data_IF_886871690130
#
_entry.id   IF_886871690130
#
_cell.length_a   1.000
_cell.length_b   1.000
_cell.length_c   1.000
_cell.angle_alpha   90.00
_cell.angle_beta   90.00
_cell.angle_gamma   90.00
#
_symmetry.space_group_name_H-M   'P 1'
#
loop_
_entity.id
_entity.type
_entity.pdbx_description
1 polymer ?
#
# COMPACT_ATOMS: atom_id res chain seq x y z
N UNK A 1 -13.60 -16.67 20.49
CA UNK A 1 -13.98 -15.61 20.46
C UNK A 1 -13.22 -14.72 19.60
N UNK A 2 -14.46 -14.15 18.68
CA UNK A 2 -14.23 -13.10 17.28
C UNK A 2 -13.68 -11.90 17.92
N UNK A 3 -12.69 -11.70 17.70
CA UNK A 3 -11.88 -10.24 17.71
C UNK A 3 -12.97 -9.35 17.89
N UNK A 4 -12.94 -8.16 18.46
CA UNK A 4 -13.91 -6.75 18.39
C UNK A 4 -13.38 -6.34 16.51
N UNK A 5 -14.24 -5.41 15.72
CA UNK A 5 -13.75 -5.15 14.56
C UNK A 5 -12.77 -3.84 14.88
N UNK A 6 -11.68 -3.35 14.05
CA UNK A 6 -10.80 -2.22 14.32
C UNK A 6 -11.82 -1.05 14.61
N UNK A 7 -11.34 -0.47 15.21
CA UNK A 7 -11.80 1.32 15.00
C UNK A 7 -11.39 2.18 14.03
N UNK A 8 -11.59 3.20 13.87
CA UNK A 8 -11.44 3.91 12.66
C UNK A 8 -9.86 4.46 12.78
N UNK A 9 -9.60 4.73 13.71
CA UNK A 9 -8.21 5.37 13.97
C UNK A 9 -7.27 3.87 13.96
N UNK A 10 -7.91 2.66 14.81
CA UNK A 10 -6.52 2.03 14.50
C UNK A 10 -6.54 0.72 12.78
N UNK A 11 -7.96 1.20 11.66
CA UNK A 11 -7.89 0.75 10.40
C UNK A 11 -6.69 1.63 9.21
N UNK A 12 -6.84 3.09 9.57
CA UNK A 12 -6.13 3.97 9.60
C UNK A 12 -4.32 3.72 9.60
N UNK A 13 -3.74 3.50 10.71
CA UNK A 13 -2.74 3.08 11.19
C UNK A 13 -1.85 2.07 10.31
N UNK A 14 -3.24 0.67 10.65
CA UNK A 14 -2.74 -0.56 9.62
C UNK A 14 -2.89 -0.36 8.01
N UNK A 15 -3.23 0.68 7.58
CA UNK A 15 -3.62 1.13 6.26
C UNK A 15 -2.01 1.43 5.74
N UNK A 16 -1.68 2.30 6.93
CA UNK A 16 -0.02 3.06 6.75
C UNK A 16 0.66 2.02 6.85
N UNK A 17 0.56 1.08 7.68
CA UNK A 17 1.61 0.09 7.95
C UNK A 17 2.02 -0.66 6.57
N UNK A 18 0.40 -1.24 6.27
CA UNK A 18 0.68 -1.76 5.10
C UNK A 18 1.12 -0.90 3.58
N UNK A 19 0.78 0.24 3.60
CA UNK A 19 2.04 1.01 2.85
C UNK A 19 3.10 0.62 2.60
N UNK A 20 3.51 1.17 3.75
CA UNK A 20 5.00 1.41 4.13
C UNK A 20 5.66 -0.06 3.89
N UNK A 21 4.54 -1.47 4.32
CA UNK A 21 5.03 -2.60 4.02
C UNK A 21 5.48 -3.04 2.36
N UNK A 22 4.21 -2.48 1.44
CA UNK A 22 4.35 -2.88 0.05
C UNK A 22 5.56 -1.27 -0.78
N UNK A 23 5.40 -0.38 0.11
CA UNK A 23 6.49 0.54 -0.80
C UNK A 23 8.15 -0.59 -0.35
N UNK A 24 8.39 -0.68 0.80
CA UNK A 24 9.74 -1.90 1.02
C UNK A 24 9.61 -2.68 -0.39
N UNK A 25 8.52 -3.60 -0.18
CA UNK A 25 8.47 -4.62 -1.25
C UNK A 25 8.27 -4.27 -2.65
N UNK A 26 8.22 -3.37 -3.15
CA UNK A 26 8.42 -2.61 -4.73
C UNK A 26 9.98 -2.46 -4.36
N UNK A 27 10.24 -1.49 -3.68
CA UNK A 27 11.66 -1.17 -3.68
C UNK A 27 12.60 -2.68 -3.92
N UNK A 28 12.30 -3.53 -3.39
CA UNK A 28 13.22 -4.57 -3.15
C UNK A 28 12.92 -5.25 -4.52
N UNK A 29 11.53 -5.10 -5.17
CA UNK A 29 11.46 -5.75 -6.67
C UNK A 29 12.30 -4.96 -7.78
N UNK A 30 12.29 -3.64 -7.67
CA UNK A 30 13.17 -2.89 -8.41
C UNK A 30 14.11 -3.08 -8.33
N UNK A 31 15.04 -3.16 -7.35
CA UNK A 31 16.55 -3.41 -7.26
C UNK A 31 16.80 -4.93 -7.56
N UNK A 32 15.87 -6.01 -8.05
CA UNK A 32 16.42 -7.33 -8.54
C UNK A 32 15.86 -7.20 -10.19
N UNK A 33 14.73 -6.39 -10.37
CA UNK A 33 14.58 -5.62 -12.28
C UNK A 33 16.02 -4.71 -12.45
N UNK A 34 16.62 -3.99 -11.57
CA UNK A 34 17.39 -3.45 -12.39
C UNK A 34 19.04 -3.14 -11.38
N UNK A 35 19.45 -4.48 -11.58
CA UNK A 35 20.84 -4.68 -11.48
C UNK A 35 21.55 -3.94 -12.05
N UNK A 36 22.39 -3.42 -10.87
CA UNK A 36 23.69 -1.96 -10.97
C UNK A 36 23.00 -0.27 -11.13
N UNK A 37 22.00 -0.10 -10.95
CA UNK A 37 21.17 1.23 -10.18
C UNK A 37 21.55 1.28 -8.72
N UNK A 38 21.70 2.46 -8.59
CA UNK A 38 21.87 3.30 -7.42
C UNK A 38 20.73 3.49 -6.48
N UNK A 39 20.75 3.73 -5.28
CA UNK A 39 19.73 3.72 -4.81
C UNK A 39 18.57 4.90 -5.13
N UNK A 40 19.33 6.27 -5.52
CA UNK A 40 18.22 7.24 -5.87
C UNK A 40 17.60 7.30 -6.91
N UNK A 41 18.59 6.50 -8.11
CA UNK A 41 17.45 5.72 -9.44
C UNK A 41 16.63 5.06 -8.58
N UNK A 42 16.74 4.13 -7.93
CA UNK A 42 15.70 3.02 -7.39
C UNK A 42 14.48 3.79 -7.06
N UNK A 43 14.83 5.08 -6.24
CA UNK A 43 14.07 5.67 -5.45
C UNK A 43 13.27 6.35 -6.23
N UNK A 44 13.61 7.31 -7.20
CA UNK A 44 12.92 7.96 -8.33
C UNK A 44 11.74 6.78 -9.29
N UNK A 45 12.52 6.05 -9.32
CA UNK A 45 11.62 4.23 -10.15
C UNK A 45 10.11 3.77 -9.03
N UNK A 46 10.31 4.11 -7.85
CA UNK A 46 9.48 4.16 -6.97
C UNK A 46 8.32 5.02 -7.13
N UNK A 47 8.88 6.62 -7.23
CA UNK A 47 7.81 7.57 -7.07
C UNK A 47 6.82 7.04 -8.26
N UNK A 48 8.06 7.27 -8.98
CA UNK A 48 7.19 6.95 -10.75
C UNK A 48 6.21 5.93 -10.91
N UNK A 49 6.58 4.63 -10.04
CA UNK A 49 5.70 3.56 -10.29
C UNK A 49 4.28 4.16 -9.40
N UNK A 50 4.43 4.51 -7.94
CA UNK A 50 3.20 5.40 -7.06
C UNK A 50 2.58 6.20 -7.99
N UNK A 51 2.92 7.06 -8.78
CA UNK A 51 2.04 8.05 -9.39
C UNK A 51 1.30 7.28 -10.73
N UNK A 52 1.68 6.52 -11.56
CA UNK A 52 1.07 5.46 -12.97
C UNK A 52 0.19 4.51 -11.82
N UNK A 53 0.71 4.04 -11.16
CA UNK A 53 0.45 2.78 -10.52
C UNK A 53 -1.51 2.30 -10.57
N UNK A 54 -2.01 1.65 -11.70
CA UNK A 54 -2.79 0.47 -11.98
C UNK A 54 -3.79 0.62 -10.73
N UNK A 55 -4.97 1.37 -10.15
CA UNK A 55 -5.48 1.68 -9.46
C UNK A 55 -6.65 0.00 -9.32
N UNK A 56 -5.93 -1.10 -9.36
CA UNK A 56 -6.77 -2.18 -10.00
C UNK A 56 -7.24 -2.65 -8.23
N UNK A 57 -9.07 -2.50 -8.59
CA UNK A 57 -9.98 -3.63 -7.77
C UNK A 57 -10.50 -2.06 -6.53
N UNK A 58 -10.45 -0.71 -7.38
CA UNK A 58 -11.60 0.29 -6.30
C UNK A 58 -12.53 0.05 -6.66
N UNK A 59 -13.22 -1.14 -7.24
CA UNK A 59 -14.64 -1.41 -7.47
C UNK A 59 -15.25 -1.84 -5.90
N UNK A 60 -15.78 -0.78 -5.30
CA UNK A 60 -16.39 -1.06 -3.58
C UNK A 60 -15.06 -0.84 -2.29
N UNK A 61 -13.93 0.33 -2.64
CA UNK A 61 -13.61 0.96 -1.43
C UNK A 61 -14.43 2.24 -1.53
N UNK A 62 -14.94 2.40 -0.22
CA UNK A 62 -15.50 3.74 0.40
C UNK A 62 -17.32 3.26 -0.34
N UNK A 63 -17.20 2.10 0.13
CA UNK A 63 -18.98 1.86 0.08
C UNK A 63 -18.91 1.76 2.17
N UNK A 64 -19.42 2.72 2.57
CA UNK A 64 -20.11 2.85 3.76
C UNK A 64 -20.50 1.31 4.20
N UNK A 65 -20.38 0.67 4.79
CA UNK A 65 -21.14 -0.63 5.18
C UNK A 65 -22.61 0.06 6.28
N UNK A 66 -23.26 -0.78 5.84
CA UNK A 66 -24.28 -0.45 6.76
C UNK A 66 -24.05 -0.25 8.50
N UNK A 67 -24.24 0.48 9.01
CA UNK A 67 -24.15 0.02 10.75
C UNK A 67 -25.45 -0.70 10.88
N UNK A 68 -25.41 -1.79 11.43
CA UNK A 68 -26.80 -3.26 11.72
C UNK A 68 -27.70 -2.23 13.09
N UNK A 69 -28.29 -1.24 13.34
CA UNK A 69 -29.05 -1.03 14.72
C UNK A 69 -29.24 -2.56 15.19
#
# INVERSE_FOLDING_TARGET
MTEPPLSPAEKLRLALEMYEVGEEMMRQRLKREHPGQDAEAIEARLVRWLEERPITGLEGWGRVRPVQE
#
